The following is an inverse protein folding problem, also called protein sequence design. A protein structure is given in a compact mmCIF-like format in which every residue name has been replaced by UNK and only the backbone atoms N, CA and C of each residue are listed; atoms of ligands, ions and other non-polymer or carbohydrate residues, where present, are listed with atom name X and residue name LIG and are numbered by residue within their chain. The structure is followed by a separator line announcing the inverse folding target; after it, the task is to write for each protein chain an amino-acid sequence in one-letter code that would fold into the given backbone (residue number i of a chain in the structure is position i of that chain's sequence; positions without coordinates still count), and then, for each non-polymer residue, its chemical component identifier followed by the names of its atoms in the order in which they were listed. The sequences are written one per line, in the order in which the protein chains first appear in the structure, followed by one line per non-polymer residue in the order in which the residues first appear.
data_IF_944633713092
#
_entry.id   IF_944633713092
#
_cell.length_a   1.000
_cell.length_b   1.000
_cell.length_c   1.000
_cell.angle_alpha   90.00
_cell.angle_beta   90.00
_cell.angle_gamma   90.00
#
_symmetry.space_group_name_H-M   'P 1'
#
loop_
_entity.id
_entity.type
_entity.pdbx_description
1 polymer ?
#
# COMPACT_ATOMS: atom_id res chain seq x y z
N UNK A 1 -14.73 3.50 -4.72
CA UNK A 1 -13.24 2.84 -4.12
C UNK A 1 -12.13 3.85 -3.93
N UNK A 2 -11.26 3.92 -3.16
CA UNK A 2 -10.42 4.82 -2.79
C UNK A 2 -9.24 4.32 -3.13
N UNK A 3 -8.50 4.86 -4.32
CA UNK A 3 -7.01 4.56 -4.55
C UNK A 3 -5.82 5.40 -3.43
N UNK A 4 -5.10 4.53 -2.84
CA UNK A 4 -4.16 5.49 -1.93
C UNK A 4 -2.70 4.83 -2.25
N UNK A 5 -1.70 6.28 -2.31
CA UNK A 5 -0.71 5.74 -2.55
C UNK A 5 -0.11 6.44 -1.36
N UNK A 6 0.85 5.60 -0.95
CA UNK A 6 1.87 5.32 0.28
C UNK A 6 3.03 5.72 0.36
N UNK A 7 3.50 6.76 0.46
CA UNK A 7 4.61 7.68 -0.16
C UNK A 7 5.36 8.77 0.74
N UNK A 8 7.06 8.13 1.10
CA UNK A 8 7.64 9.14 1.50
C UNK A 8 9.15 9.11 0.84
N UNK A 9 9.99 9.74 0.62
CA UNK A 9 11.28 9.94 -0.19
C UNK A 9 12.51 9.40 1.23
N UNK A 10 12.05 9.53 2.52
CA UNK A 10 12.61 8.86 3.36
C UNK A 10 13.11 7.23 3.90
N UNK A 11 13.95 6.69 3.21
CA UNK A 11 13.70 4.99 4.12
C UNK A 11 13.17 5.02 5.62
N UNK A 12 12.65 3.71 5.76
CA UNK A 12 12.76 3.00 6.74
C UNK A 12 11.41 4.01 7.99
N UNK A 13 10.93 4.65 7.42
CA UNK A 13 9.84 5.65 8.45
C UNK A 13 8.32 4.96 8.40
N UNK A 14 8.57 3.35 7.72
CA UNK A 14 7.26 2.49 7.85
C UNK A 14 6.20 2.67 6.87
N UNK A 15 6.90 2.83 5.50
CA UNK A 15 5.96 3.41 4.64
C UNK A 15 5.47 2.20 3.92
N UNK A 16 5.89 0.72 4.15
CA UNK A 16 5.51 -0.95 3.71
C UNK A 16 4.51 -1.19 5.15
N UNK A 17 5.25 -1.04 5.99
CA UNK A 17 4.58 -1.36 7.44
C UNK A 17 3.38 -0.87 7.51
N UNK A 18 2.55 0.64 7.00
CA UNK A 18 1.85 1.14 7.00
C UNK A 18 0.63 0.58 6.08
N UNK A 19 1.46 0.65 4.88
CA UNK A 19 0.40 0.09 3.59
C UNK A 19 -0.39 -1.33 3.83
N UNK A 20 0.83 -2.66 4.51
CA UNK A 20 0.74 -3.86 4.79
C UNK A 20 -0.29 -3.95 5.87
N UNK A 21 0.03 -3.22 7.35
CA UNK A 21 -1.24 -3.40 7.95
C UNK A 21 -2.54 -2.69 8.45
N UNK A 22 -2.35 -1.52 7.71
CA UNK A 22 -3.28 -0.29 7.10
C UNK A 22 -4.24 -1.68 6.28
N UNK A 23 -4.19 -1.96 5.60
CA UNK A 23 -4.48 -3.31 4.03
C UNK A 23 -5.42 -4.02 4.86
N UNK A 24 -4.40 -4.65 5.92
CA UNK A 24 -5.02 -5.93 6.94
C UNK A 24 -5.82 -5.66 7.62
N UNK A 25 -5.96 -4.23 8.07
CA UNK A 25 -6.55 -3.71 9.29
C UNK A 25 -7.95 -3.20 8.97
N UNK A 26 -8.55 -2.89 7.25
CA UNK A 26 -9.14 -2.49 6.67
C UNK A 26 -9.97 -3.75 6.60
N UNK A 27 -9.26 -4.91 5.94
CA UNK A 27 -9.97 -6.16 5.37
C UNK A 27 -10.16 -6.79 6.27
N UNK A 28 -9.88 -6.66 7.62
CA UNK A 28 -10.62 -7.56 8.49
C UNK A 28 -11.91 -6.75 9.45
N UNK A 29 -12.05 -5.11 8.51
CA UNK A 29 -13.32 -4.76 9.13
C UNK A 29 -14.20 -4.77 7.54
N UNK A 30 -13.81 -5.76 6.78
CA UNK A 30 -14.99 -5.93 6.12
C UNK A 30 -15.21 -5.79 4.30
N UNK A 31 -13.37 -4.56 4.36
CA UNK A 31 -13.34 -3.95 3.24
C UNK A 31 -12.35 -4.92 1.83
N UNK A 32 -13.00 -4.84 1.10
CA UNK A 32 -12.22 -5.34 0.11
C UNK A 32 -10.54 -4.48 -0.20
N UNK A 33 -9.53 -5.31 -0.35
CA UNK A 33 -8.39 -3.98 -0.11
C UNK A 33 -7.82 -4.69 -1.30
N UNK A 34 -6.93 -4.65 -1.79
CA UNK A 34 -5.81 -4.48 -3.02
C UNK A 34 -4.80 -3.66 -2.62
N UNK A 35 -3.62 -4.38 -2.06
CA UNK A 35 -2.30 -3.64 -1.97
C UNK A 35 -1.30 -4.24 -3.01
N UNK A 36 -0.67 -2.98 -4.01
CA UNK A 36 0.07 -3.03 -5.48
C UNK A 36 1.52 -2.68 -4.31
N UNK A 37 2.45 -3.61 -4.85
CA UNK A 37 3.87 -3.16 -4.08
C UNK A 37 4.61 -2.94 -5.51
N UNK A 38 4.86 -1.74 -4.96
CA UNK A 38 5.67 -0.55 -6.64
C UNK A 38 7.47 -0.16 -5.60
N UNK A 39 7.62 -1.29 -5.40
CA UNK A 39 8.83 -1.23 -4.69
C UNK A 39 9.96 -2.43 -5.26
N UNK A 40 10.63 -1.80 -5.42
CA UNK A 40 11.55 -3.30 -6.09
C UNK A 40 12.47 -3.72 -5.10
N UNK A 41 12.63 -3.43 -4.14
CA UNK A 41 12.65 -4.43 -2.97
C UNK A 41 11.61 -5.50 -2.30
N UNK A 42 10.52 -5.47 -2.57
CA UNK A 42 9.64 -6.11 -2.90
C UNK A 42 9.35 -6.24 -1.38
N UNK A 43 8.93 -5.32 -0.49
CA UNK A 43 8.92 -5.53 1.12
C UNK A 43 7.81 -5.63 1.48
N UNK A 44 6.16 -5.19 0.71
CA UNK A 44 5.19 -5.52 1.00
C UNK A 44 4.96 -7.11 0.73
N UNK A 45 5.09 -7.92 -0.88
CA UNK A 45 5.20 -9.04 -0.98
C UNK A 45 5.45 -9.60 0.10
N UNK A 46 7.55 -9.55 0.63
CA UNK A 46 7.48 -10.48 1.35
C UNK A 46 6.77 -10.34 3.18
N UNK A 47 6.42 -9.01 3.28
CA UNK A 47 5.54 -8.97 4.48
C UNK A 47 4.14 -9.67 4.38
N UNK A 48 3.84 -10.68 3.40
CA UNK A 48 2.23 -10.52 3.13
C UNK A 48 2.62 -12.12 2.58
N UNK A 49 3.78 -12.82 2.18
CA UNK A 49 3.97 -14.08 2.67
C UNK A 49 4.47 -14.56 1.19
N UNK A 50 4.34 -13.52 0.18
CA UNK A 50 4.92 -14.20 -1.15
C UNK A 50 6.22 -13.56 -1.47
N UNK A 51 7.28 -14.77 -2.04
CA UNK A 51 8.28 -14.40 -1.97
C UNK A 51 9.06 -13.84 -3.16
N UNK A 52 9.54 -12.89 -3.27
CA UNK A 52 9.91 -12.33 -4.47
C UNK A 52 11.19 -13.04 -5.60
N UNK A 53 10.85 -14.24 -5.68
CA UNK A 53 11.70 -14.97 -6.46
C UNK A 53 12.11 -14.75 -8.10
N UNK A 54 10.95 -13.91 -8.93
CA UNK A 54 11.39 -13.20 -10.12
C UNK A 54 11.15 -14.43 -11.01
N UNK A 55 10.05 -15.68 -10.69
CA UNK A 55 9.72 -16.29 -11.29
C UNK A 55 8.30 -15.90 -11.40
N UNK A 56 7.51 -15.32 -10.30
CA UNK A 56 6.05 -15.64 -10.29
C UNK A 56 5.59 -13.88 -11.14
N UNK A 57 4.51 -13.83 -11.66
CA UNK A 57 3.91 -12.49 -12.69
C UNK A 57 3.83 -11.77 -11.09
N UNK A 58 4.43 -10.01 -11.76
CA UNK A 58 4.57 -8.99 -10.86
C UNK A 58 4.36 -8.09 -11.40
N UNK A 59 4.11 -6.86 -10.46
CA UNK A 59 3.43 -5.49 -11.30
C UNK A 59 4.68 -4.90 -12.36
N UNK A 60 5.92 -5.28 -12.45
CA UNK A 60 6.67 -5.65 -13.72
C UNK A 60 5.90 -6.04 -14.78
N UNK A 61 5.33 -7.07 -15.08
CA UNK A 61 4.61 -7.91 -16.11
C UNK A 61 3.67 -6.77 -16.22
N UNK A 62 2.81 -6.29 -15.66
CA UNK A 62 1.75 -5.20 -15.72
C UNK A 62 2.45 -4.10 -16.12
N UNK A 63 3.57 -3.11 -16.17
CA UNK A 63 3.82 -2.03 -16.15
C UNK A 63 4.68 -1.99 -17.76
N UNK A 64 5.19 -3.36 -18.03
CA UNK A 64 6.45 -3.35 -19.03
C UNK A 64 5.81 -4.35 -20.48
N UNK A 65 5.37 -5.42 -19.36
CA UNK A 65 4.27 -6.83 -20.68
C UNK A 65 3.09 -6.43 -20.82
N UNK A 66 2.31 -5.33 -20.15
CA UNK A 66 0.67 -4.53 -20.55
C UNK A 66 0.08 -5.60 -19.93
N UNK A 67 0.43 -6.88 -19.43
CA UNK A 67 -0.45 -7.93 -18.57
C UNK A 67 -1.57 -7.57 -17.71
N UNK A 68 -2.88 -8.02 -17.69
CA UNK A 68 -4.06 -7.44 -17.04
C UNK A 68 -3.79 -7.74 -15.22
N UNK A 69 -4.09 -6.57 -14.31
CA UNK A 69 -3.53 -6.55 -13.31
C UNK A 69 -4.11 -7.83 -12.32
N UNK A 70 -5.58 -8.62 -12.68
CA UNK A 70 -6.21 -9.92 -12.40
C UNK A 70 -5.09 -10.78 -12.78
N UNK A 71 -4.35 -10.77 -13.85
CA UNK A 71 -3.66 -11.77 -14.28
C UNK A 71 -2.38 -12.18 -13.19
N UNK A 72 -1.76 -11.02 -12.51
CA UNK A 72 -1.50 -10.82 -11.49
C UNK A 72 -1.39 -11.07 -10.34
N UNK A 73 -2.88 -10.63 -9.75
CA UNK A 73 -3.07 -10.64 -8.24
C UNK A 73 -3.20 -11.63 -7.44
N UNK A 74 -2.73 -11.91 -6.51
CA UNK A 74 -3.07 -12.63 -5.60
C UNK A 74 -3.69 -12.80 -4.12
N UNK A 75 -4.43 -13.52 -4.52
CA UNK A 75 -5.46 -13.66 -2.88
C UNK A 75 -4.68 -13.96 -1.45
N UNK A 76 -4.04 -13.12 -0.72
CA UNK A 76 -3.39 -12.99 0.76
C UNK A 76 -4.50 -13.61 1.40
N UNK A 77 -5.60 -13.07 1.59
CA UNK A 77 -6.53 -13.57 2.63
C UNK A 77 -7.98 -13.04 2.26
N UNK A 78 -9.41 -13.31 2.74
CA UNK A 78 -10.67 -13.55 2.47
C UNK A 78 -11.02 -11.78 1.70
N UNK A 79 -10.54 -10.95 2.66
CA UNK A 79 -10.79 -9.45 1.79
C UNK A 79 -9.35 -8.65 1.55
N UNK A 80 -8.08 -9.62 1.23
CA UNK A 80 -6.86 -8.91 1.24
C UNK A 80 -6.22 -9.60 -0.16
N UNK A 81 -5.92 -8.92 -1.38
CA UNK A 81 -5.14 -9.14 -2.45
C UNK A 81 -3.93 -8.34 -2.26
N UNK A 82 -2.93 -8.41 -2.78
CA UNK A 82 -1.58 -8.24 -3.94
C UNK A 82 -1.17 -8.36 -4.89
N UNK A 83 -0.96 -7.42 -5.61
CA UNK A 83 -0.46 -7.41 -6.86
C UNK A 83 1.32 -7.10 -6.57
N UNK A 84 1.91 -8.66 -6.23
CA UNK A 84 3.24 -8.53 -6.16
C UNK A 84 4.40 -7.57 -6.98
N UNK A 85 5.70 -7.66 -6.31
CA UNK A 85 6.96 -6.96 -6.80
C UNK A 85 7.91 -7.85 -7.04
N UNK A 86 9.07 -7.68 -7.29
CA UNK A 86 10.26 -8.96 -7.41
C UNK A 86 11.41 -7.17 -7.90
N UNK A 87 12.42 -8.06 -8.02
CA UNK A 87 13.95 -7.31 -8.44
C UNK A 87 13.58 -6.92 -10.19
N UNK A 88 13.32 -7.58 -10.33
CA UNK A 88 12.95 -7.33 -12.01
C UNK A 88 11.96 -5.47 -12.32
N UNK A 89 11.99 -5.36 -11.50
CA UNK A 89 10.93 -3.70 -11.11
C UNK A 89 12.00 -2.94 -11.66
N UNK A 90 13.13 -3.30 -11.05
CA UNK A 90 14.25 -2.70 -11.20
C UNK A 90 14.65 -1.62 -12.50
N UNK A 91 14.15 -2.72 -13.17
CA UNK A 91 14.72 -2.20 -14.87
C UNK A 91 13.36 -2.27 -15.10
N UNK A 92 12.47 -2.03 -14.76
CA UNK A 92 11.22 -0.84 -15.59
C UNK A 92 11.79 0.52 -15.76
N UNK A 93 12.18 1.38 -14.31
CA UNK A 93 12.58 2.73 -15.03
C UNK A 93 13.46 2.76 -15.96
N UNK A 94 14.16 2.04 -16.70
CA UNK A 94 15.08 1.86 -17.56
C UNK A 94 14.69 1.85 -19.29
N UNK A 95 13.55 0.68 -19.08
CA UNK A 95 13.17 0.06 -20.05
C UNK A 95 11.29 0.99 -20.29
N UNK A 96 10.74 1.68 -19.15
CA UNK A 96 9.77 2.66 -19.44
C UNK A 96 10.55 4.32 -19.86
N UNK A 97 11.72 4.13 -20.24
CA UNK A 97 12.44 5.58 -20.24
C UNK A 97 11.97 6.42 -21.35
N UNK A 98 11.92 5.64 -22.82
CA UNK A 98 11.08 6.00 -23.98
C UNK A 98 9.71 5.98 -24.44
N UNK A 99 9.04 5.29 -23.55
CA UNK A 99 7.53 5.68 -23.41
C UNK A 99 6.76 6.36 -23.25
N UNK A 100 6.07 7.03 -24.45
CA UNK A 100 5.18 8.30 -24.13
C UNK A 100 3.94 7.88 -23.31
N UNK A 101 3.64 8.61 -22.46
CA UNK A 101 3.14 8.22 -21.03
C UNK A 101 3.27 7.22 -19.80
N UNK A 102 4.24 6.75 -19.68
CA UNK A 102 4.61 6.10 -19.22
C UNK A 102 4.57 6.33 -17.71
N UNK A 103 4.09 7.44 -17.65
CA UNK A 103 3.46 7.53 -15.89
C UNK A 103 2.24 7.43 -15.74
N UNK A 104 2.13 7.04 -16.69
CA UNK A 104 -0.04 6.85 -16.43
C UNK A 104 -0.12 5.15 -16.30
N UNK A 105 0.73 4.47 -17.31
CA UNK A 105 0.37 2.99 -17.35
C UNK A 105 -0.38 2.18 -16.35
N UNK A 106 0.01 2.58 -15.40
CA UNK A 106 -0.57 1.36 -14.09
C UNK A 106 -2.28 2.09 -13.98
N UNK A 107 -2.42 3.46 -14.31
CA UNK A 107 -3.44 3.80 -13.71
C UNK A 107 -4.54 3.29 -15.66
N UNK A 108 -4.25 3.43 -15.90
CA UNK A 108 -4.40 2.79 -17.32
C UNK A 108 -4.87 0.65 -17.38
N UNK A 109 -3.97 0.32 -16.78
CA UNK A 109 -3.82 -1.13 -16.34
C UNK A 109 -5.33 -1.28 -15.62
N UNK A 110 -5.32 -0.63 -14.34
CA UNK A 110 -6.13 -0.31 -13.27
C UNK A 110 -7.80 -0.20 -13.76
N UNK A 111 -7.90 0.36 -15.01
CA UNK A 111 -8.86 0.85 -15.32
C UNK A 111 -9.34 0.04 -16.67
N UNK A 112 -8.66 -0.69 -16.76
CA UNK A 112 -9.02 -1.91 -17.73
C UNK A 112 -9.46 -2.83 -16.96
N UNK A 113 -9.04 -3.11 -15.43
CA UNK A 113 -9.26 -4.10 -14.73
C UNK A 113 -10.63 -4.16 -14.28
N UNK A 114 -11.02 -2.88 -14.02
CA UNK A 114 -12.45 -2.57 -13.45
C UNK A 114 -13.46 -2.54 -14.58
N UNK A 115 -13.01 -2.42 -15.58
CA UNK A 115 -13.85 -2.66 -17.16
C UNK A 115 -14.81 -3.87 -17.62
N UNK A 116 -13.26 -4.91 -17.04
CA UNK A 116 -13.67 -6.22 -17.54
C UNK A 116 -15.28 -7.06 -17.00
N UNK A 117 -15.19 -6.27 -15.55
CA UNK A 117 -16.32 -6.43 -15.05
C UNK A 117 -17.64 -6.16 -15.32
N UNK A 118 -18.34 -5.10 -16.61
CA UNK A 118 -18.98 -4.23 -16.96
C UNK A 118 -18.76 -4.86 -18.41
N UNK A 119 -19.77 -6.05 -18.83
CA UNK A 119 -19.85 -7.05 -20.13
C UNK A 119 -19.73 -5.76 -21.46
N UNK A 120 -18.36 -5.49 -22.03
CA UNK A 120 -18.00 -5.09 -22.83
C UNK A 120 -18.93 -5.39 -24.34
N UNK A 121 -19.64 -5.08 -25.26
CA UNK A 121 -19.83 -5.62 -26.11
C UNK A 121 -19.27 -5.40 -27.33
N UNK A 122 -18.52 -6.40 -28.10
CA UNK A 122 -17.27 -6.01 -28.73
C UNK A 122 -18.34 -5.35 -30.45
N UNK A 123 -17.83 -4.16 -30.49
CA UNK A 123 -17.70 -3.58 -31.83
C UNK A 123 -17.45 -4.00 -33.04
N UNK A 124 -18.21 -4.48 -33.60
CA UNK A 124 -18.49 -5.49 -34.34
C UNK A 124 -17.58 -4.69 -36.00
N UNK A 125 -16.63 -5.47 -36.41
CA UNK A 125 -15.41 -5.44 -37.21
C UNK A 125 -14.44 -5.83 -36.98
N UNK A 126 -13.98 -7.03 -37.14
CA UNK A 126 -13.42 -7.89 -37.74
C UNK A 126 -13.70 -9.37 -37.36
N UNK A 127 -13.20 -10.01 -38.32
CA UNK A 127 -13.80 -11.62 -37.90
C UNK A 127 -11.97 -11.97 -37.92
N UNK A 128 -11.46 -12.54 -36.74
CA UNK A 128 -10.18 -13.86 -36.65
C UNK A 128 -10.80 -14.31 -35.61
N UNK A 129 -10.76 -15.79 -36.10
CA UNK A 129 -11.90 -17.38 -35.54
C UNK A 129 -10.59 -17.89 -34.77
N UNK A 130 -10.62 -17.38 -33.31
CA UNK A 130 -9.91 -17.58 -31.82
C UNK A 130 -10.94 -18.61 -31.74
N UNK A 131 -10.47 -20.03 -31.67
CA UNK A 131 -11.41 -21.08 -30.77
C UNK A 131 -11.67 -21.19 -29.43
N UNK A 132 -12.82 -21.63 -29.67
CA UNK A 132 -13.55 -21.36 -27.61
C UNK A 132 -12.42 -22.51 -26.92
N UNK A 133 -11.81 -21.93 -26.14
CA UNK A 133 -11.61 -21.88 -25.02
C UNK A 133 -11.85 -21.35 -23.70
N UNK A 134 -12.56 -21.64 -22.90
CA UNK A 134 -13.26 -21.54 -21.38
C UNK A 134 -13.20 -19.97 -21.01
N UNK A 135 -14.78 -19.98 -21.25
CA UNK A 135 -15.19 -18.76 -20.26
C UNK A 135 -14.89 -18.86 -18.76
N UNK A 136 -13.76 -18.45 -18.38
CA UNK A 136 -13.50 -17.79 -16.82
C UNK A 136 -14.58 -17.02 -16.72
N UNK A 137 -15.20 -17.25 -15.90
CA UNK A 137 -16.59 -16.35 -15.15
C UNK A 137 -15.34 -14.82 -14.27
N UNK A 138 -15.32 -14.06 -14.85
CA UNK A 138 -14.33 -13.02 -14.28
C UNK A 138 -15.59 -12.04 -13.53
N UNK A 139 -15.90 -12.86 -12.34
CA UNK A 139 -17.01 -12.12 -11.41
C UNK A 139 -15.61 -10.62 -11.20
N UNK A 140 -16.05 -9.53 -11.88
CA UNK A 140 -15.40 -8.10 -11.62
C UNK A 140 -15.60 -8.31 -9.82
N UNK A 141 -14.00 -8.27 -9.62
CA UNK A 141 -13.82 -8.36 -7.94
C UNK A 141 -13.66 -6.33 -8.26
N UNK A 142 -14.87 -5.83 -7.30
CA UNK A 142 -14.98 -4.21 -6.54
C UNK A 142 -13.96 -4.45 -5.93
N UNK A 143 -13.75 -3.50 -5.81
CA UNK A 143 -12.30 -3.07 -4.66
C UNK A 143 -12.92 -1.94 -3.70
N UNK A 144 -12.81 -1.86 -2.41
CA UNK A 144 -13.02 -0.88 -1.50
C UNK A 144 -11.47 0.36 -2.02
N UNK A 145 -10.83 -0.68 -1.66
CA UNK A 145 -9.47 0.08 -1.15
C UNK A 145 -8.19 -0.71 -2.32
N UNK A 146 -7.68 0.40 -2.86
CA UNK A 146 -5.99 0.13 -3.19
C UNK A 146 -5.09 0.90 -2.73
N UNK A 147 -4.54 0.24 -2.05
CA UNK A 147 -3.08 0.72 -0.90
C UNK A 147 -1.95 0.82 -2.17
N UNK A 148 -1.03 1.39 -2.39
CA UNK A 148 0.14 1.51 -3.34
C UNK A 148 1.17 1.91 -2.83
N UNK A 149 2.45 0.55 -2.36
CA UNK A 149 3.35 0.77 -1.11
C UNK A 149 4.77 1.15 -2.44
N UNK A 150 5.20 2.34 -2.14
CA UNK A 150 5.84 2.93 -2.77
C UNK A 150 7.69 3.13 -2.44
N UNK A 151 8.66 2.72 -3.55
CA UNK A 151 9.71 2.77 -2.84
C UNK A 151 9.88 4.21 -2.64
N UNK A 152 11.47 4.34 -1.91
CA UNK A 152 11.64 5.75 -1.62
C UNK A 152 12.40 7.08 -2.35
N UNK A 153 12.40 6.28 -3.18
CA UNK A 153 13.06 7.23 -4.68
C UNK A 153 11.12 7.77 -5.77
N UNK A 154 11.81 9.08 -6.26
CA UNK A 154 10.34 9.50 -6.73
C UNK A 154 10.66 9.58 -8.67
N UNK A 155 10.84 8.30 -9.02
CA UNK A 155 10.78 7.95 -10.04
C UNK A 155 9.91 7.30 -10.76
N UNK A 156 9.63 6.88 -12.10
CA UNK A 156 9.20 6.59 -12.82
C UNK A 156 7.73 5.36 -12.36
N UNK A 157 8.16 4.98 -11.51
CA UNK A 157 6.93 4.05 -10.63
C UNK A 157 6.73 5.18 -9.63
N UNK A 158 7.13 5.54 -9.09
CA UNK A 158 6.02 6.40 -7.70
C UNK A 158 5.45 7.53 -8.58
N UNK A 159 5.80 7.98 -9.71
CA UNK A 159 5.10 9.02 -11.15
C UNK A 159 3.47 7.61 -11.26
N UNK A 160 3.64 6.63 -11.55
CA UNK A 160 2.84 5.72 -11.17
C UNK A 160 1.49 5.47 -10.47
N UNK A 161 2.08 5.64 -9.33
CA UNK A 161 1.66 5.29 -8.10
C UNK A 161 0.32 6.73 -7.97
N UNK A 162 1.36 7.79 -8.09
CA UNK A 162 0.54 8.99 -7.89
C UNK A 162 -0.40 9.52 -9.13
N UNK A 163 -0.59 8.90 -9.90
CA UNK A 163 -1.29 8.79 -11.28
C UNK A 163 -2.46 8.17 -10.99
N UNK A 164 -2.01 6.62 -10.70
CA UNK A 164 -3.42 6.01 -10.67
C UNK A 164 -4.30 6.17 -9.11
N UNK A 165 -3.39 7.28 -8.32
CA UNK A 165 -4.21 7.66 -7.02
C UNK A 165 -5.59 8.47 -6.87
N UNK A 166 -6.17 8.58 -5.98
CA UNK A 166 -7.09 9.75 -5.62
C UNK A 166 -6.26 10.35 -4.19
N UNK A 167 -5.85 9.25 -3.31
CA UNK A 167 -5.23 10.37 -2.11
C UNK A 167 -3.76 9.56 -1.73
N UNK A 168 -3.09 10.53 -1.47
CA UNK A 168 -1.71 10.22 -0.74
C UNK A 168 -2.11 9.94 0.81
N UNK A 169 -0.92 8.80 1.16
CA UNK A 169 -0.80 9.07 2.69
C UNK A 169 0.52 9.11 2.61
N UNK A 170 1.09 9.74 3.72
CA UNK A 170 2.49 10.36 3.94
C UNK A 170 2.65 9.82 5.51
N UNK A 171 3.82 8.41 5.52
CA UNK A 171 4.01 8.32 6.73
C UNK A 171 5.26 8.93 6.95
N UNK A 172 5.23 9.00 8.22
CA UNK A 172 6.50 10.26 8.76
C UNK A 172 6.93 9.80 10.21
N UNK A 173 8.23 9.58 10.06
CA UNK A 173 8.32 9.58 11.66
C UNK A 173 9.17 11.33 12.68
N UNK A 174 8.75 11.56 13.48
CA UNK A 174 8.54 13.19 13.84
C UNK A 174 10.11 13.11 14.42
N UNK A 175 10.90 13.50 13.45
CA UNK A 175 12.05 14.32 14.15
C UNK A 175 12.70 15.29 13.26
N UNK A 176 13.79 15.69 13.56
CA UNK A 176 14.01 17.51 12.95
C UNK A 176 13.98 17.54 11.63
N UNK A 177 14.42 16.56 10.73
CA UNK A 177 14.45 16.90 9.19
C UNK A 177 13.37 16.28 9.00
N UNK A 178 11.97 16.00 9.52
CA UNK A 178 11.02 15.49 8.55
C UNK A 178 10.15 16.57 8.04
N UNK A 179 9.79 17.35 8.41
CA UNK A 179 8.88 18.42 7.32
C UNK A 179 9.89 18.82 6.59
N UNK A 180 11.68 19.04 6.13
CA UNK A 180 12.36 19.09 5.29
C UNK A 180 11.98 18.35 4.20
N UNK A 181 12.36 17.32 4.02
CA UNK A 181 11.37 16.12 3.28
C UNK A 181 10.22 16.01 3.11
N UNK A 182 9.05 16.31 4.25
CA UNK A 182 7.99 16.83 3.45
C UNK A 182 7.80 17.33 2.41
N UNK A 183 8.28 18.71 2.05
CA UNK A 183 8.26 19.90 1.10
C UNK A 183 8.42 19.69 -0.01
N UNK A 184 9.32 18.95 -0.34
CA UNK A 184 9.78 18.41 -1.32
C UNK A 184 8.75 16.94 -1.84
N UNK A 185 8.11 16.41 -1.06
CA UNK A 185 7.33 15.44 -1.62
C UNK A 185 6.27 15.99 -2.24
N UNK A 186 5.94 17.13 -1.15
CA UNK A 186 4.27 17.75 -1.61
C UNK A 186 4.72 18.10 -2.99
N UNK A 187 5.87 19.20 -3.36
CA UNK A 187 6.21 20.09 -4.66
C UNK A 187 5.42 19.06 -5.83
N UNK A 188 6.56 18.11 -5.58
CA UNK A 188 6.42 16.80 -6.49
C UNK A 188 4.62 16.30 -6.25
N UNK A 189 3.84 16.23 -5.59
CA UNK A 189 2.74 16.02 -5.60
C UNK A 189 2.14 17.13 -6.25
N UNK A 190 2.65 18.34 -6.04
CA UNK A 190 1.74 19.64 -6.85
C UNK A 190 1.71 19.37 -8.49
N UNK A 191 3.02 18.73 -8.84
CA UNK A 191 3.90 18.90 -10.47
C UNK A 191 2.48 18.05 -10.63
N UNK A 192 2.63 16.38 -10.21
CA UNK A 192 1.59 15.55 -10.42
C UNK A 192 0.13 16.24 -10.35
N UNK A 193 -0.38 16.55 -9.27
CA UNK A 193 -1.68 17.01 -9.55
C UNK A 193 -2.07 17.99 -10.97
N UNK A 194 -1.14 18.44 -10.89
CA UNK A 194 -1.34 19.92 -11.59
C UNK A 194 -1.12 19.62 -13.41
N UNK A 195 -0.36 18.31 -13.82
CA UNK A 195 0.07 18.04 -14.89
C UNK A 195 -0.81 16.92 -15.51
N UNK A 196 -0.94 15.73 -14.38
CA UNK A 196 -0.92 14.06 -14.87
C UNK A 196 -2.37 13.56 -14.30
N UNK A 197 -2.65 14.05 -12.92
CA UNK A 197 -3.92 13.75 -12.38
C UNK A 197 -4.65 14.76 -11.29
N UNK A 198 -5.43 15.64 -11.65
CA UNK A 198 -5.56 16.99 -11.41
C UNK A 198 -6.76 16.37 -10.17
N UNK A 199 -7.12 15.33 -9.77
CA UNK A 199 -8.13 14.71 -8.79
C UNK A 199 -6.55 14.52 -7.34
N UNK A 200 -5.58 14.38 -7.76
CA UNK A 200 -4.86 13.35 -6.59
C UNK A 200 -4.70 14.56 -5.57
N UNK A 201 -5.26 14.40 -4.40
CA UNK A 201 -4.83 14.87 -3.12
C UNK A 201 -4.20 14.41 -1.84
N UNK A 202 -3.21 14.91 -1.08
CA UNK A 202 -2.50 14.81 0.01
C UNK A 202 -3.42 14.71 1.13
N UNK A 203 -4.68 13.53 1.65
CA UNK A 203 -5.14 13.17 2.50
C UNK A 203 -4.70 13.06 4.38
N UNK A 204 -3.55 13.12 4.01
CA UNK A 204 -3.15 12.88 5.50
C UNK A 204 -1.85 12.18 5.69
N UNK A 205 -1.12 12.71 6.73
CA UNK A 205 -0.06 12.48 7.01
C UNK A 205 0.02 11.47 8.32
N UNK A 206 0.49 10.14 8.33
CA UNK A 206 0.32 9.28 9.17
C UNK A 206 1.98 9.24 10.21
N UNK A 207 1.75 9.78 11.51
CA UNK A 207 3.13 9.95 12.38
C UNK A 207 3.25 8.48 13.05
N UNK A 208 4.46 7.76 12.16
CA UNK A 208 4.34 6.67 12.74
C UNK A 208 6.43 6.53 13.55
N UNK A 209 6.69 5.28 14.42
CA UNK A 209 7.59 5.30 15.12
C UNK A 209 7.63 5.98 16.42
N UNK A 210 6.67 6.77 16.57
CA UNK A 210 5.96 7.64 17.62
C UNK A 210 6.79 7.54 18.99
N UNK A 211 7.72 8.47 19.66
CA UNK A 211 7.45 8.22 21.09
C UNK A 211 7.08 9.46 21.76
N UNK A 212 6.21 8.85 22.46
CA UNK A 212 5.38 10.23 23.41
C UNK A 212 6.07 10.70 25.03
N UNK A 213 7.55 9.94 25.26
CA UNK A 213 8.72 10.30 26.05
C UNK A 213 9.35 11.48 25.32
N UNK A 214 9.36 11.87 24.26
CA UNK A 214 10.01 12.65 23.43
C UNK A 214 9.58 14.26 23.23
N UNK A 215 10.05 15.38 23.87
CA UNK A 215 9.34 16.32 23.38
C UNK A 215 9.43 16.93 22.23
N UNK A 216 10.55 16.96 21.27
CA UNK A 216 11.11 17.03 19.89
C UNK A 216 9.48 16.42 19.09
N UNK A 217 9.59 14.76 19.38
CA UNK A 217 8.52 14.44 18.61
C UNK A 217 6.94 15.11 18.70
N UNK A 218 6.93 15.63 19.79
CA UNK A 218 5.47 16.72 19.97
C UNK A 218 5.22 17.83 19.61
N UNK A 219 6.49 18.81 19.44
CA UNK A 219 7.34 19.80 18.86
C UNK A 219 6.94 19.55 16.90
N UNK A 220 7.70 18.30 16.74
CA UNK A 220 7.59 18.27 15.61
C UNK A 220 5.81 17.97 15.06
N UNK A 221 4.73 17.32 15.37
CA UNK A 221 3.94 17.26 15.05
C UNK A 221 3.14 18.42 15.17
N UNK A 222 3.44 18.98 16.24
CA UNK A 222 2.24 20.42 16.42
C UNK A 222 3.26 21.90 15.29
N UNK A 223 3.77 21.36 15.13
CA UNK A 223 4.37 22.34 13.37
C UNK A 223 4.06 21.70 12.36
N UNK A 224 3.86 20.87 12.21
CA UNK A 224 3.87 19.89 10.79
C UNK A 224 1.56 20.21 11.16
N UNK A 225 0.68 20.01 12.29
CA UNK A 225 -0.63 20.55 12.15
C UNK A 225 -0.31 21.96 11.78
N UNK A 226 0.25 22.63 12.28
CA UNK A 226 0.46 24.32 11.99
C UNK A 226 0.72 24.56 10.55
N UNK A 227 1.08 23.83 9.78
CA UNK A 227 2.01 23.87 8.82
C UNK A 227 0.83 23.61 7.73
N UNK A 228 0.21 22.52 7.90
CA UNK A 228 -1.09 22.01 6.85
C UNK A 228 -2.40 23.18 7.28
N UNK A 229 -2.33 23.78 8.49
CA UNK A 229 -3.41 24.78 8.84
C UNK A 229 -3.29 25.96 8.14
N UNK A 230 -2.30 26.45 7.60
CA UNK A 230 -1.85 27.74 7.25
C UNK A 230 -2.20 27.67 5.62
N UNK A 231 -2.46 25.88 5.19
CA UNK A 231 -2.59 25.30 3.94
C UNK A 231 -4.07 25.50 3.40
N UNK A 232 -5.01 25.79 4.54
CA UNK A 232 -6.45 25.54 4.03
C UNK A 232 -6.78 26.71 3.20
N UNK A 233 -7.85 26.50 2.59
CA UNK A 233 -8.49 27.55 1.69
C UNK A 233 -7.46 27.83 0.39
N UNK A 234 -6.34 26.82 0.50
CA UNK A 234 -5.01 27.18 -0.63
C UNK A 234 -5.64 26.76 -2.02
N UNK A 235 -5.08 26.73 -3.13
CA UNK A 235 -5.31 25.17 -4.18
C UNK A 235 -4.40 24.32 -4.07
N UNK A 236 -3.20 24.20 -3.17
CA UNK A 236 -2.93 23.21 -3.29
C UNK A 236 -3.41 21.79 -2.75
N UNK A 237 -2.97 20.82 -3.20
CA UNK A 237 -3.54 19.39 -3.50
C UNK A 237 -3.41 18.92 -1.85
N UNK A 238 -2.93 19.68 -1.04
CA UNK A 238 -2.91 19.58 0.90
C UNK A 238 -3.54 20.63 1.46
N UNK A 239 -4.24 21.07 0.79
CA UNK A 239 -5.10 22.06 1.40
C UNK A 239 -6.10 21.36 2.34
N UNK A 240 -6.87 20.17 2.25
CA UNK A 240 -7.42 19.04 3.04
C UNK A 240 -6.86 18.16 3.70
N UNK A 241 -5.42 18.12 3.74
CA UNK A 241 -4.56 17.67 4.27
C UNK A 241 -4.91 17.49 5.97
N UNK A 242 -4.49 16.24 6.31
CA UNK A 242 -4.76 16.29 8.07
C UNK A 242 -3.74 15.46 8.75
N UNK A 243 -3.03 15.77 10.13
CA UNK A 243 -2.51 14.68 10.40
C UNK A 243 -3.36 13.89 11.38
N UNK A 244 -3.24 12.41 11.16
CA UNK A 244 -4.19 11.63 12.22
C UNK A 244 -3.90 11.47 13.24
N UNK A 245 -5.15 11.84 13.70
CA UNK A 245 -5.01 11.51 15.61
C UNK A 245 -4.20 10.20 16.12
N UNK A 246 -4.30 9.24 15.14
CA UNK A 246 -3.73 7.90 16.00
C UNK A 246 -2.11 7.86 15.19
N UNK A 247 -1.64 7.46 16.38
CA UNK A 247 0.02 7.29 16.13
C UNK A 247 0.38 6.05 15.98
N UNK A 248 1.41 5.51 15.59
CA UNK A 248 1.96 4.53 15.35
C UNK A 248 3.31 4.11 16.01
N UNK A 249 2.75 3.89 17.13
CA UNK A 249 3.90 3.69 18.68
C UNK A 249 5.22 3.12 17.57
N UNK A 250 6.40 3.18 18.13
CA UNK A 250 7.81 2.20 18.25
C UNK A 250 6.93 1.05 18.58
N UNK A 251 7.17 -0.34 17.90
CA UNK A 251 6.74 -1.17 17.84
C UNK A 251 7.69 -2.76 18.31
N UNK A 252 8.51 -3.90 18.30
CA UNK A 252 9.31 -4.36 17.92
C UNK A 252 8.46 -5.60 16.99
N UNK A 253 6.96 -6.11 17.60
CA UNK A 253 6.29 -7.15 16.93
C UNK A 253 6.22 -6.16 15.40
N UNK A 254 6.11 -4.93 14.84
CA UNK A 254 5.85 -4.17 14.07
C UNK A 254 7.13 -5.14 13.07
N UNK A 255 8.12 -4.59 13.74
CA UNK A 255 10.08 -5.30 12.58
C UNK A 255 10.05 -6.58 12.48
N UNK A 256 9.49 -7.29 13.63
CA UNK A 256 9.35 -8.61 13.60
C UNK A 256 8.54 -9.44 12.19
N UNK A 257 6.62 -8.80 12.29
CA UNK A 257 6.16 -9.37 11.47
C UNK A 257 6.46 -9.85 10.14
N UNK A 258 7.36 -8.86 9.22
CA UNK A 258 7.67 -9.00 7.92
C UNK A 258 8.54 -10.49 7.95
N UNK A 259 9.39 -10.83 8.29
CA UNK A 259 9.79 -12.42 8.83
C UNK A 259 9.35 -13.39 8.68
N UNK A 260 8.22 -13.18 9.42
CA UNK A 260 6.99 -14.30 9.59
C UNK A 260 6.02 -14.56 8.44
N UNK A 261 5.99 -13.37 7.17
CA UNK A 261 5.30 -13.27 6.07
C UNK A 261 3.73 -12.73 6.50
N UNK A 262 3.76 -11.92 7.82
CA UNK A 262 2.09 -12.04 8.39
C UNK A 262 2.05 -10.36 9.12
N UNK A 263 1.20 -10.45 8.91
CA UNK A 263 0.76 -8.64 9.02
C UNK A 263 0.69 -8.35 10.36
N UNK A 264 0.86 -7.28 11.15
CA UNK A 264 0.60 -7.47 12.85
C UNK A 264 -0.53 -8.72 13.55
N UNK A 265 -1.73 -8.31 12.47
CA UNK A 265 -2.98 -9.15 12.87
C UNK A 265 -2.65 -10.58 13.05
N UNK A 266 -2.04 -10.75 12.15
CA UNK A 266 -1.89 -12.53 11.96
C UNK A 266 -0.52 -12.66 13.09
N UNK A 267 0.61 -11.77 13.14
CA UNK A 267 1.70 -12.33 14.19
C UNK A 267 1.44 -11.95 15.88
N UNK A 268 1.11 -10.76 15.85
CA UNK A 268 0.89 -10.09 17.37
C UNK A 268 -0.42 -9.52 17.74
N UNK A 269 -2.08 -10.05 17.32
CA UNK A 269 -2.78 -9.78 17.41
C UNK A 269 -3.20 -9.09 18.63
N UNK A 270 -2.81 -8.85 19.92
CA UNK A 270 -2.89 -8.65 21.12
C UNK A 270 -1.35 -7.27 21.11
N UNK A 271 -0.86 -6.94 20.20
CA UNK A 271 0.39 -6.02 20.58
C UNK A 271 -0.53 -4.46 20.34
N UNK A 272 0.35 -3.40 20.65
CA UNK A 272 0.17 -2.07 21.26
C UNK A 272 -0.30 -1.89 19.05
N UNK A 273 0.91 -2.47 18.07
CA UNK A 273 1.08 -2.39 16.95
C UNK A 273 -0.29 -2.73 16.50
N UNK A 274 -1.47 -3.60 16.93
CA UNK A 274 -2.16 -3.83 16.27
C UNK A 274 -3.35 -2.93 16.52
N UNK A 275 -3.01 -2.59 17.83
CA UNK A 275 -4.29 -1.83 18.08
C UNK A 275 -3.89 -0.33 17.98
N UNK A 276 -2.77 -0.01 17.15
CA UNK A 276 -2.67 1.11 16.41
C UNK A 276 -2.99 1.35 15.23
N UNK A 277 -2.97 0.29 14.64
CA UNK A 277 -3.43 -0.17 12.71
C UNK A 277 -4.75 0.01 13.10
N UNK A 278 -5.48 -0.75 14.12
CA UNK A 278 -6.98 -0.83 14.07
C UNK A 278 -7.26 0.74 14.48
N UNK A 279 -7.09 1.21 15.02
CA UNK A 279 -7.59 2.61 15.22
C UNK A 279 -7.44 3.39 14.38
N UNK A 280 -5.91 3.31 13.16
CA UNK A 280 -6.36 4.17 12.15
C UNK A 280 -7.28 3.69 11.04
N UNK A 281 -7.17 2.41 11.24
CA UNK A 281 -8.26 1.71 9.99
C UNK A 281 -9.78 2.25 10.17
N UNK A 282 -10.11 2.54 11.76
CA UNK A 282 -11.26 3.24 12.23
C UNK A 282 -11.23 4.86 11.44
N UNK A 283 -9.99 5.63 11.83
CA UNK A 283 -10.09 7.06 11.45
C UNK A 283 -10.29 6.86 10.07
N UNK A 284 -9.77 6.25 8.95
CA UNK A 284 -9.73 6.09 7.76
C UNK A 284 -11.08 6.05 7.24
N UNK A 285 -11.98 4.93 7.80
CA UNK A 285 -13.05 4.23 7.59
C UNK A 285 -14.39 5.70 8.06
N UNK A 286 -13.76 6.43 8.62
CA UNK A 286 -14.57 7.86 9.18
C UNK A 286 -15.22 7.78 10.16
N UNK A 287 -14.83 6.74 10.71
CA UNK A 287 -15.31 6.04 11.98
C UNK A 287 -14.94 6.81 13.46
N UNK A 288 -15.02 7.23 14.20
CA UNK A 288 -14.54 8.19 14.99
C UNK A 288 -15.08 7.78 16.45
N UNK A 289 -16.17 6.61 16.38
CA UNK A 289 -16.49 6.23 17.64
C UNK A 289 -16.87 4.62 18.06
N UNK A 290 -16.70 4.24 16.87
CA UNK A 290 -16.07 2.42 17.37
C UNK A 290 -14.70 1.78 17.60
N UNK A 291 -14.43 1.98 18.65
CA UNK A 291 -13.26 0.70 19.16
C UNK A 291 -13.42 -0.61 18.23
N UNK A 292 -12.81 -1.11 17.01
CA UNK A 292 -13.24 -2.23 16.62
C UNK A 292 -12.59 -3.22 17.71
N UNK A 293 -12.89 -3.83 18.45
CA UNK A 293 -13.19 -5.04 19.09
C UNK A 293 -12.14 -6.11 18.37
N UNK A 294 -11.36 -6.95 19.45
CA UNK A 294 -10.18 -7.80 18.44
C UNK A 294 -10.63 -8.92 17.68
N UNK A 295 -10.19 -8.47 16.47
CA UNK A 295 -10.60 -8.86 15.11
C UNK A 295 -10.20 -10.07 15.38
N UNK A 296 -11.18 -11.20 15.28
CA UNK A 296 -10.90 -12.79 15.05
C UNK A 296 -10.26 -12.44 13.18
N UNK A 297 -9.41 -13.12 13.03
CA UNK A 297 -8.99 -13.72 12.09
C UNK A 297 -8.72 -15.36 12.05
N UNK A 298 -9.49 -16.09 10.93
CA UNK A 298 -9.40 -17.46 10.75
C UNK A 298 -8.06 -18.02 10.79
N UNK A 299 -7.75 -18.28 11.82
CA UNK A 299 -6.20 -19.37 11.69
C UNK A 299 -6.54 -20.41 11.50
N UNK A 300 -5.86 -20.73 9.99
CA UNK A 300 -6.08 -22.21 9.28
C UNK A 300 -5.29 -23.17 9.75
N UNK A 301 -5.91 -24.53 10.06
CA UNK A 301 -5.52 -25.42 11.00
C UNK A 301 -4.27 -25.93 10.64
N UNK A 302 -3.31 -25.73 9.81
CA UNK A 302 -1.87 -25.94 9.37
C UNK A 302 -1.07 -25.13 10.08
N UNK A 303 -1.01 -24.32 10.97
CA UNK A 303 -0.66 -22.82 11.43
C UNK A 303 -0.25 -23.55 12.68
N UNK A 304 0.18 -24.99 12.99
CA UNK A 304 0.46 -24.86 14.14
C UNK A 304 1.75 -25.09 14.95
N UNK A 305 2.60 -24.30 15.63
CA UNK A 305 3.88 -24.78 15.66
C UNK A 305 4.30 -26.03 16.15
N UNK A 306 5.48 -26.44 14.63
CA UNK A 306 5.61 -27.73 15.48
C UNK A 306 6.49 -27.14 15.92
N UNK A 307 6.38 -29.05 17.36
CA UNK A 307 6.82 -29.11 18.24
C UNK A 307 8.09 -29.12 18.52
N UNK A 308 9.00 -28.79 19.02
CA UNK A 308 10.45 -28.86 18.73
C UNK A 308 10.58 -29.59 19.77
N UNK A 309 11.19 -31.08 19.03
CA UNK A 309 11.64 -32.25 19.05
C UNK A 309 12.75 -31.84 20.00
N UNK A 310 12.89 -31.95 21.52
CA UNK A 310 14.06 -32.40 22.41
C UNK A 310 15.24 -33.35 21.66
N UNK A 311 15.79 -32.90 21.12
CA UNK A 311 17.25 -34.12 20.88
C UNK A 311 17.72 -34.29 22.03
N UNK A 312 18.27 -35.56 21.96
CA UNK A 312 18.67 -35.62 23.44
C UNK A 312 19.84 -35.06 23.59
N UNK A 313 20.25 -34.91 25.15
CA UNK A 313 21.91 -35.06 25.66
C UNK A 313 22.16 -35.99 24.79
N UNK A 314 23.79 -36.32 24.49
CA UNK A 314 24.62 -37.09 24.58
C UNK A 314 25.96 -37.29 25.61
N UNK A 315 25.74 -37.52 26.34
CA UNK A 315 26.65 -37.52 27.47
C UNK A 315 28.29 -38.14 26.79
N UNK A 316 29.41 -37.57 27.16
CA UNK A 316 30.50 -38.11 27.82
C UNK A 316 31.45 -36.90 27.68
#
# INVERSE_FOLDING_TARGET
MRRIAVINQKGGVGKTTTTVNLAAALAAAGKRVCVIDLDPQAHASTHLGVEPDGTLPSVYDVLVSNKPVASVRKQIDDNLWLVPSDINLAAAEVELAGIVGREVILREALAQDVSCGAGFQPVQGRQHRLEAGATQDCDAESFDFILTDCGPSLGVLTLNALAASDEVFIPLQPHFLALHGLSKLLETTALVSRRINPGLKVSGVVICLYDSGTKLAQEVVTDLKRFLEKSRGTQTPWSAARVFETKIRRNVKLAECPSFGKSIFGYAPKSPGAADYSALAAEVLGDTGTVVGPMKMRVSPEDAPMRQTTRGRVAV
#
